data_IF_471295718457
#
_entry.id   IF_471295718457
#
_cell.length_a   1.000
_cell.length_b   1.000
_cell.length_c   1.000
_cell.angle_alpha   90.00
_cell.angle_beta   90.00
_cell.angle_gamma   90.00
#
_symmetry.space_group_name_H-M   'P 1'
#
loop_
_entity.id
_entity.type
_entity.pdbx_description
1 polymer ?
#
# COMPACT_ATOMS: atom_id res chain seq x y z
N UNK A 1 6.57 12.34 2.29
CA UNK A 1 5.49 11.31 1.95
C UNK A 1 6.11 10.03 1.44
N UNK A 2 5.55 9.11 2.25
CA UNK A 2 5.56 7.64 1.70
C UNK A 2 4.50 6.83 2.02
N UNK A 3 4.39 6.33 0.99
CA UNK A 3 2.47 5.48 0.92
C UNK A 3 3.03 4.07 0.83
N UNK A 4 2.26 3.35 1.89
CA UNK A 4 2.90 1.92 2.22
C UNK A 4 1.78 1.25 0.96
N UNK A 5 2.54 0.53 0.21
CA UNK A 5 1.55 -0.09 -0.39
C UNK A 5 1.03 -1.80 0.68
N UNK A 6 0.26 -2.52 -0.08
CA UNK A 6 -0.80 -3.89 0.91
C UNK A 6 -0.06 -4.48 1.55
N UNK A 7 1.16 -5.03 0.96
CA UNK A 7 2.38 -5.94 1.64
C UNK A 7 2.88 -5.28 2.50
N UNK A 8 2.94 -4.22 2.76
CA UNK A 8 3.82 -3.31 3.61
C UNK A 8 3.05 -3.16 4.80
N UNK A 9 1.48 -2.27 4.34
CA UNK A 9 0.26 -2.46 5.41
C UNK A 9 0.42 -4.28 6.03
N UNK A 10 -0.21 -5.31 5.36
CA UNK A 10 -0.50 -6.22 5.90
C UNK A 10 0.77 -6.76 6.97
N UNK A 11 2.20 -6.00 6.58
CA UNK A 11 3.39 -6.94 7.28
C UNK A 11 3.21 -6.39 8.67
N UNK A 12 2.31 -5.09 8.68
CA UNK A 12 2.29 -4.03 9.92
C UNK A 12 1.55 -5.38 11.04
N UNK A 13 0.75 -5.63 10.84
CA UNK A 13 0.08 -6.91 11.60
C UNK A 13 0.30 -8.32 11.93
N UNK A 14 1.56 -8.81 11.45
CA UNK A 14 2.07 -9.68 11.91
C UNK A 14 3.57 -9.18 12.05
N UNK A 15 4.11 -8.34 12.83
CA UNK A 15 5.47 -7.93 13.00
C UNK A 15 6.56 -8.66 13.03
N UNK A 16 6.08 -9.82 13.91
CA UNK A 16 6.97 -10.36 14.28
C UNK A 16 7.67 -11.38 13.60
N UNK A 17 7.32 -11.38 12.53
CA UNK A 17 7.42 -12.12 10.81
C UNK A 17 8.26 -11.23 10.03
N UNK A 18 8.22 -10.18 10.06
CA UNK A 18 8.57 -8.75 9.32
C UNK A 18 9.72 -7.82 9.70
N UNK A 19 10.48 -8.60 10.35
CA UNK A 19 11.46 -7.49 11.44
C UNK A 19 12.18 -6.22 10.35
N UNK A 20 12.99 -6.88 9.45
CA UNK A 20 13.45 -5.81 8.41
C UNK A 20 12.11 -4.38 8.03
N UNK A 21 10.77 -4.87 7.92
CA UNK A 21 9.93 -3.81 7.60
C UNK A 21 10.06 -3.02 8.90
N UNK A 22 9.83 -3.55 9.93
CA UNK A 22 9.53 -2.47 11.39
C UNK A 22 11.22 -1.75 11.52
N UNK A 23 12.02 -2.34 10.95
CA UNK A 23 13.02 -1.99 11.38
C UNK A 23 13.63 -0.67 10.30
N UNK A 24 13.56 -1.02 9.03
CA UNK A 24 12.85 0.07 7.96
C UNK A 24 12.22 1.45 8.93
N UNK A 25 10.69 0.92 8.84
CA UNK A 25 9.70 2.09 8.94
C UNK A 25 10.36 2.56 10.81
N UNK A 26 11.06 2.00 11.10
CA UNK A 26 11.42 2.87 12.64
C UNK A 26 12.34 4.00 12.27
N UNK A 27 12.98 3.93 11.10
CA UNK A 27 14.00 4.94 10.43
C UNK A 27 13.47 6.10 9.91
N UNK A 28 11.95 5.79 9.68
CA UNK A 28 10.80 7.12 9.33
C UNK A 28 10.37 7.92 10.21
N UNK A 29 9.88 9.67 9.82
CA UNK A 29 9.62 10.50 9.90
C UNK A 29 8.29 9.76 10.32
N UNK A 30 7.42 9.49 11.29
CA UNK A 30 5.83 8.96 12.13
C UNK A 30 5.09 9.44 11.07
N UNK A 31 4.42 11.08 11.32
CA UNK A 31 3.97 11.83 9.89
C UNK A 31 4.30 11.77 8.19
N UNK A 32 5.47 11.21 8.02
CA UNK A 32 6.09 11.07 6.55
C UNK A 32 4.51 9.53 6.27
N UNK A 33 4.60 8.65 6.82
CA UNK A 33 4.01 7.62 6.60
C UNK A 33 2.74 7.35 6.33
N UNK A 34 2.11 7.13 4.98
CA UNK A 34 0.29 6.94 4.63
C UNK A 34 -0.07 5.46 4.08
N UNK A 35 -0.67 5.31 4.39
CA UNK A 35 -1.71 4.28 3.23
C UNK A 35 -2.78 4.77 2.19
N UNK A 36 -3.32 3.80 1.54
CA UNK A 36 -4.31 4.22 0.90
C UNK A 36 -5.28 3.71 0.83
N UNK A 37 -7.07 3.96 0.40
CA UNK A 37 -7.88 3.17 0.19
C UNK A 37 -7.98 2.22 -0.28
N UNK A 38 -7.27 1.74 -1.54
CA UNK A 38 -6.81 1.25 -2.15
C UNK A 38 -6.41 -0.10 -1.32
N UNK A 39 -5.28 0.11 -0.79
CA UNK A 39 -4.69 -1.11 0.44
C UNK A 39 -5.71 -1.50 1.58
N UNK A 40 -6.22 -0.62 1.80
CA UNK A 40 -7.49 -0.20 3.27
C UNK A 40 -8.46 -1.82 2.60
N UNK A 41 -8.56 -1.50 1.31
CA UNK A 41 -9.76 -2.29 0.52
C UNK A 41 -9.01 -3.75 0.48
N UNK A 42 -8.01 -3.78 -0.08
CA UNK A 42 -7.55 -5.03 -0.44
C UNK A 42 -7.15 -6.10 0.68
N UNK A 43 -6.65 -5.20 2.12
CA UNK A 43 -6.43 -5.97 3.32
C UNK A 43 -7.44 -5.95 3.89
N UNK A 44 -8.59 -5.53 3.77
CA UNK A 44 -9.83 -5.60 4.30
C UNK A 44 -10.83 -6.65 4.14
N UNK A 45 -10.52 -6.96 2.16
CA UNK A 45 -11.45 -7.65 1.80
C UNK A 45 -10.78 -9.39 2.05
N UNK A 46 -9.48 -9.16 1.98
CA UNK A 46 -8.19 -10.21 2.54
C UNK A 46 -8.78 -10.82 3.91
N UNK A 47 -9.16 -10.25 4.69
CA UNK A 47 -9.80 -10.66 6.14
C UNK A 47 -10.58 -11.07 6.16
N UNK A 48 -11.77 -10.72 5.29
CA UNK A 48 -13.46 -11.02 4.96
C UNK A 48 -13.53 -12.27 4.84
N UNK A 49 -12.07 -12.81 3.76
CA UNK A 49 -12.58 -13.89 2.60
C UNK A 49 -11.99 -14.86 3.75
N UNK A 50 -11.37 -15.16 4.88
CA UNK A 50 -11.09 -15.59 6.10
C UNK A 50 -11.97 -16.53 6.58
N UNK A 51 -12.05 -18.03 7.23
CA UNK A 51 -12.92 -18.53 8.06
C UNK A 51 -13.03 -17.55 9.24
N UNK A 52 -14.29 -17.48 9.69
CA UNK A 52 -15.22 -17.20 11.16
C UNK A 52 -14.20 -17.98 12.01
N UNK A 53 -13.87 -16.90 13.31
CA UNK A 53 -12.73 -17.71 14.14
C UNK A 53 -11.79 -16.55 14.68
N UNK A 54 -10.97 -16.80 15.70
CA UNK A 54 -9.96 -16.06 16.40
C UNK A 54 -9.55 -14.99 15.60
N UNK A 55 -8.39 -16.04 14.14
CA UNK A 55 -7.36 -15.42 13.45
C UNK A 55 -8.36 -14.13 12.54
N UNK A 56 -9.27 -14.50 12.19
CA UNK A 56 -10.23 -13.27 11.50
C UNK A 56 -10.21 -12.04 12.69
N UNK A 57 -11.05 -12.22 13.71
CA UNK A 57 -11.15 -11.43 14.64
C UNK A 57 -9.74 -10.52 15.20
N UNK A 58 -8.95 -11.24 15.49
CA UNK A 58 -7.72 -10.69 15.60
C UNK A 58 -6.98 -9.81 14.29
N UNK A 59 -6.99 -10.13 13.28
CA UNK A 59 -6.38 -9.48 12.04
C UNK A 59 -7.35 -8.04 11.72
N UNK A 60 -9.09 -8.67 11.85
CA UNK A 60 -9.98 -7.46 12.15
C UNK A 60 -9.35 -6.08 13.63
N UNK A 61 -9.26 -6.55 14.37
CA UNK A 61 -8.34 -5.94 15.44
C UNK A 61 -7.58 -5.10 15.44
N UNK A 62 -5.91 -5.63 14.87
CA UNK A 62 -4.91 -5.15 14.39
C UNK A 62 -5.25 -4.39 13.43
N UNK A 63 -5.87 -4.10 12.45
CA UNK A 63 -6.34 -3.35 11.22
C UNK A 63 -6.78 -1.90 11.74
N UNK A 64 -7.68 -2.26 12.39
CA UNK A 64 -8.88 -1.29 13.26
C UNK A 64 -7.79 -0.33 14.51
N UNK A 65 -6.51 -1.02 15.09
CA UNK A 65 -5.83 -0.19 15.84
C UNK A 65 -5.01 0.40 14.91
N UNK A 66 -4.36 -0.13 13.77
CA UNK A 66 -3.52 0.62 12.91
C UNK A 66 -4.13 1.64 12.57
N UNK A 67 -4.82 1.92 11.76
CA UNK A 67 -5.49 2.77 11.52
C UNK A 67 -6.28 4.13 12.06
N UNK A 68 -6.42 3.86 13.49
CA UNK A 68 -6.50 4.91 14.65
C UNK A 68 -5.52 5.00 15.27
N UNK A 69 -4.19 4.65 15.45
CA UNK A 69 -2.93 5.15 15.89
C UNK A 69 -2.28 5.50 15.12
N UNK A 70 -1.91 4.98 13.95
CA UNK A 70 -1.01 5.42 12.88
C UNK A 70 -1.06 5.95 11.73
N UNK A 71 -2.27 5.79 11.35
CA UNK A 71 -2.92 6.12 10.16
C UNK A 71 -3.96 6.97 9.90
N UNK A 72 -4.87 8.00 11.56
CA UNK A 72 -5.58 8.59 11.34
C UNK A 72 -5.36 10.01 10.84
N UNK A 73 -6.21 10.23 9.79
CA UNK A 73 -6.03 11.45 9.25
C UNK A 73 -4.61 11.00 8.00
N UNK A 74 -4.31 10.35 7.84
CA UNK A 74 -2.95 9.75 6.75
C UNK A 74 -3.40 8.92 6.05
N UNK A 75 -5.11 8.74 5.46
CA UNK A 75 -5.13 8.32 4.52
C UNK A 75 -5.14 8.93 3.26
N UNK A 76 -4.52 8.15 1.89
CA UNK A 76 -4.60 8.74 0.62
C UNK A 76 -5.55 8.12 0.03
N UNK A 77 -6.43 9.18 -0.55
CA UNK A 77 -7.99 8.98 -1.67
C UNK A 77 -7.37 8.82 -2.82
N UNK A 78 -8.08 8.07 -3.27
CA UNK A 78 -8.63 7.90 -4.94
C UNK A 78 -9.02 8.87 -5.70
N UNK A 79 -8.82 9.96 -5.68
CA UNK A 79 -9.33 10.96 -6.07
C UNK A 79 -9.38 11.05 -7.74
N UNK A 80 -9.77 12.09 -8.19
CA UNK A 80 -9.37 12.78 -10.20
C UNK A 80 -8.53 12.82 -10.16
N UNK A 81 -7.47 13.40 -9.67
CA UNK A 81 -5.81 13.76 -10.25
C UNK A 81 -5.09 12.38 -10.04
N UNK A 82 -5.61 11.39 -9.21
CA UNK A 82 -4.81 10.16 -9.01
C UNK A 82 -5.32 9.66 -9.97
N UNK A 83 -6.66 9.46 -10.55
CA UNK A 83 -7.53 8.72 -11.59
C UNK A 83 -6.60 8.70 -12.76
N UNK A 84 -6.09 10.16 -13.20
CA UNK A 84 -6.04 10.69 -14.19
C UNK A 84 -4.67 10.36 -14.27
N UNK A 85 -3.83 10.01 -13.59
CA UNK A 85 -2.52 9.59 -13.11
C UNK A 85 -2.60 7.99 -13.77
N UNK A 86 -3.33 7.38 -13.14
CA UNK A 86 -3.61 5.88 -13.45
C UNK A 86 -4.35 5.74 -14.67
N UNK A 87 -4.95 6.31 -15.07
CA UNK A 87 -5.04 5.55 -16.43
C UNK A 87 -4.32 6.06 -17.61
N UNK A 88 -2.96 6.88 -17.12
CA UNK A 88 -1.58 7.21 -18.22
C UNK A 88 -0.79 6.15 -17.74
N UNK A 89 -0.59 5.73 -16.98
CA UNK A 89 0.17 4.37 -16.39
C UNK A 89 0.02 3.46 -16.86
N UNK A 90 -1.52 3.00 -16.56
CA UNK A 90 -2.49 1.58 -16.71
C UNK A 90 -1.83 1.58 -18.61
N UNK A 91 -2.64 2.48 -19.07
CA UNK A 91 -1.98 2.39 -20.22
C UNK A 91 -0.90 2.07 -21.40
N UNK A 92 -0.48 3.03 -20.81
CA UNK A 92 1.19 2.78 -20.82
C UNK A 92 1.74 1.41 -20.80
N UNK A 93 1.06 0.56 -19.76
CA UNK A 93 1.84 -0.40 -19.00
C UNK A 93 1.25 -1.79 -20.42
N UNK A 94 -0.27 -1.52 -20.64
CA UNK A 94 -0.93 -2.50 -21.53
C UNK A 94 -0.24 -2.23 -23.14
N UNK A 95 0.00 -1.24 -23.21
CA UNK A 95 1.21 -0.62 -24.46
C UNK A 95 2.46 -1.57 -24.64
N UNK A 96 3.00 -1.89 -23.09
CA UNK A 96 4.25 -2.09 -23.66
C UNK A 96 3.76 -4.01 -23.43
N UNK A 97 2.73 -4.42 -23.41
CA UNK A 97 2.64 -5.79 -23.03
C UNK A 97 2.47 -6.48 -21.75
N UNK A 98 2.61 -5.51 -20.75
CA UNK A 98 2.22 -5.88 -19.49
C UNK A 98 1.22 -6.39 -19.02
N UNK A 99 1.12 -7.31 -18.02
CA UNK A 99 0.28 -7.35 -17.05
C UNK A 99 0.04 -6.72 -16.15
N UNK A 100 -1.39 -5.91 -15.76
CA UNK A 100 -1.69 -4.99 -14.45
C UNK A 100 -2.56 -5.70 -14.08
N UNK A 101 -2.45 -5.19 -12.59
CA UNK A 101 -3.62 -5.04 -11.66
C UNK A 101 -4.10 -4.07 -11.59
N UNK A 102 -5.34 -3.83 -11.32
CA UNK A 102 -6.27 -2.49 -11.59
C UNK A 102 -5.89 -1.54 -9.87
N UNK A 103 -5.64 -2.74 -9.17
CA UNK A 103 -5.29 -2.09 -7.51
C UNK A 103 -4.23 -1.59 -7.87
N UNK A 104 -3.40 -1.87 -8.17
CA UNK A 104 -1.59 -1.34 -8.23
C UNK A 104 -1.48 -0.32 -9.16
N UNK A 105 -2.53 -0.11 -10.39
CA UNK A 105 -2.37 1.06 -11.32
C UNK A 105 -2.88 2.16 -10.11
N UNK A 106 -4.06 2.13 -9.51
CA UNK A 106 -4.57 3.30 -8.48
C UNK A 106 -4.00 3.41 -7.69
N UNK A 107 -2.96 2.46 -6.73
CA UNK A 107 -2.00 2.88 -6.11
C UNK A 107 -1.28 3.72 -6.58
N UNK A 108 -0.39 3.37 -7.65
CA UNK A 108 0.53 4.30 -8.52
C UNK A 108 0.08 5.32 -8.53
N UNK A 109 -1.06 5.66 -9.34
CA UNK A 109 -1.95 6.90 -9.54
C UNK A 109 -1.84 7.64 -8.41
N UNK A 110 -1.93 7.21 -7.08
CA UNK A 110 -2.32 8.17 -5.95
C UNK A 110 -0.63 8.68 -5.69
N UNK A 111 0.28 7.85 -5.78
CA UNK A 111 1.74 7.51 -5.25
C UNK A 111 2.00 8.98 -6.47
N UNK A 112 2.17 9.43 -7.48
CA UNK A 112 2.32 10.40 -8.61
C UNK A 112 1.47 11.86 -8.14
N UNK A 113 0.27 11.58 -8.08
CA UNK A 113 -0.63 12.61 -7.72
C UNK A 113 0.03 13.60 -5.84
N UNK A 114 0.69 12.47 -5.39
CA UNK A 114 1.13 12.84 -4.22
C UNK A 114 2.23 13.15 -3.79
N UNK A 115 2.95 12.86 -5.20
CA UNK A 115 4.39 13.04 -5.29
C UNK A 115 5.02 12.68 -4.55
N UNK A 116 4.60 11.23 -3.96
CA UNK A 116 5.18 10.33 -3.03
C UNK A 116 6.25 9.40 -3.33
N UNK A 117 6.56 9.21 -2.10
CA UNK A 117 7.33 7.30 -2.80
C UNK A 117 6.25 6.81 -2.31
N UNK A 118 6.43 5.29 -3.15
CA UNK A 118 6.04 4.21 -2.49
C UNK A 118 6.53 2.81 -1.84
N UNK A 119 6.50 2.69 -0.94
CA UNK A 119 7.02 1.62 -0.18
C UNK A 119 6.47 0.05 -0.57
N UNK A 120 7.02 -0.67 -1.25
CA UNK A 120 6.45 -2.45 -1.51
C UNK A 120 7.50 -3.12 -1.78
N UNK A 121 6.99 -4.71 -1.43
CA UNK A 121 8.02 -5.62 -1.85
C UNK A 121 7.98 -6.05 -3.62
N UNK A 122 6.51 -5.33 -4.10
CA UNK A 122 6.31 -5.86 -5.49
C UNK A 122 6.33 -4.71 -6.49
N UNK A 123 7.99 -4.80 -6.37
CA UNK A 123 8.30 -3.23 -7.66
C UNK A 123 8.15 -3.71 -8.82
N UNK A 124 8.44 -4.98 -9.52
CA UNK A 124 7.72 -5.36 -10.80
C UNK A 124 6.42 -4.87 -10.85
N UNK A 125 5.60 -4.83 -10.50
CA UNK A 125 4.27 -4.61 -10.76
C UNK A 125 4.16 -2.91 -10.42
N UNK A 126 5.14 -2.03 -10.13
CA UNK A 126 5.38 -0.73 -10.71
C UNK A 126 6.40 0.03 -11.51
N UNK A 127 6.47 -0.66 -12.24
CA UNK A 127 7.65 -0.26 -13.12
C UNK A 127 7.40 0.96 -13.78
N UNK A 128 6.37 1.61 -13.89
CA UNK A 128 5.56 3.07 -14.51
C UNK A 128 6.10 3.95 -13.96
N UNK A 129 6.29 3.66 -12.53
CA UNK A 129 6.72 4.58 -11.29
C UNK A 129 8.14 4.14 -10.75
N UNK A 130 8.95 3.65 -11.76
CA UNK A 130 9.75 2.51 -10.98
C UNK A 130 11.04 3.51 -9.62
N UNK A 131 11.31 5.02 -10.12
CA UNK A 131 11.88 6.11 -9.77
C UNK A 131 11.73 6.53 -8.35
N UNK A 132 9.98 6.04 -7.53
CA UNK A 132 9.84 6.43 -6.32
C UNK A 132 9.41 5.07 -5.47
N UNK A 133 9.82 3.74 -6.04
CA UNK A 133 9.54 2.91 -4.94
C UNK A 133 11.02 2.80 -3.98
N UNK A 134 10.39 2.26 -2.82
CA UNK A 134 11.37 1.47 -1.70
C UNK A 134 11.14 0.18 -1.28
N UNK A 135 11.79 -0.63 -1.25
CA UNK A 135 11.56 -1.97 -0.85
C UNK A 135 12.35 -2.11 0.36
N UNK A 136 11.42 -1.97 1.29
CA UNK A 136 11.22 -1.75 2.92
C UNK A 136 12.36 -3.66 3.48
N UNK A 137 12.13 -4.27 2.63
CA UNK A 137 12.86 -6.01 2.96
C UNK A 137 13.94 -6.03 2.30
N UNK A 138 14.43 -5.01 1.73
CA UNK A 138 15.88 -4.99 1.07
C UNK A 138 17.17 -4.52 2.19
#
# INVERSE_FOLDING_TARGET
MIILDTNVLSALMTPETHQPVISWLDQQEPESIWTTVISLYEVRAGIHLLPEGRRKQGLNRSLDDLLAKHFHMRMAWYDQEAAEHAARIGTDQVKTGLNVEVQDIMIAGIAVARDAKLATRNVKHFAGIADRLVNPWD
#
